data_IF_876012811756
#
_entry.id   IF_876012811756
#
_cell.length_a   1.000
_cell.length_b   1.000
_cell.length_c   1.000
_cell.angle_alpha   90.00
_cell.angle_beta   90.00
_cell.angle_gamma   90.00
#
_symmetry.space_group_name_H-M   'P 1'
#
loop_
_entity.id
_entity.type
_entity.pdbx_description
1 polymer ?
#
# COMPACT_ATOMS: atom_id res chain seq x y z
N UNK A 1 1.09 -5.71 12.24
CA UNK A 1 0.19 -4.93 11.22
C UNK A 1 -1.18 -5.52 11.66
N UNK A 2 -1.99 -5.38 10.72
CA UNK A 2 -3.60 -6.63 10.88
C UNK A 2 -4.16 -6.96 12.22
N UNK A 3 -4.69 -7.78 12.10
CA UNK A 3 -5.42 -7.90 13.63
C UNK A 3 -5.54 -7.13 15.17
N UNK A 4 -5.80 -6.36 15.77
CA UNK A 4 -5.05 -6.21 17.05
C UNK A 4 -5.59 -7.24 18.47
N UNK A 5 -4.33 -7.29 18.34
CA UNK A 5 -4.46 -8.56 20.10
C UNK A 5 -4.75 -10.10 19.49
N UNK A 6 -4.49 -10.17 18.03
CA UNK A 6 -4.40 -11.92 17.70
C UNK A 6 -2.77 -12.49 18.25
N UNK A 7 -1.84 -12.09 17.45
CA UNK A 7 -0.36 -12.55 18.24
C UNK A 7 -0.25 -12.83 19.12
N UNK A 8 -0.44 -11.69 20.10
CA UNK A 8 -0.43 -12.61 21.90
C UNK A 8 -1.50 -13.57 22.18
N UNK A 9 -2.46 -14.01 21.21
CA UNK A 9 -3.08 -15.23 21.97
C UNK A 9 -2.45 -16.48 21.07
N UNK A 10 -1.99 -16.07 20.41
CA UNK A 10 -1.04 -17.58 19.31
C UNK A 10 0.27 -17.56 20.13
N UNK A 11 0.86 -16.94 20.72
CA UNK A 11 2.06 -17.05 21.95
C UNK A 11 2.72 -18.31 22.23
N UNK A 12 1.87 -19.37 22.66
CA UNK A 12 1.61 -20.60 22.75
C UNK A 12 2.17 -21.66 21.44
N UNK A 13 2.29 -21.10 20.18
CA UNK A 13 2.69 -21.66 18.83
C UNK A 13 3.39 -20.75 17.61
N UNK A 14 3.87 -19.91 19.00
CA UNK A 14 4.99 -19.04 18.32
C UNK A 14 5.85 -19.83 18.78
N UNK A 15 7.13 -20.18 17.46
CA UNK A 15 8.44 -20.75 17.52
C UNK A 15 9.12 -20.35 17.48
N UNK A 16 10.19 -19.89 18.03
CA UNK A 16 11.48 -19.66 17.92
C UNK A 16 12.06 -19.97 16.44
N UNK A 17 12.89 -19.52 15.60
CA UNK A 17 13.05 -20.63 14.32
C UNK A 17 14.58 -19.92 14.24
N UNK A 18 15.43 -20.82 13.43
CA UNK A 18 16.80 -19.78 12.30
C UNK A 18 16.09 -20.06 10.83
N UNK A 19 16.42 -19.17 10.19
CA UNK A 19 15.42 -19.11 8.46
C UNK A 19 16.90 -20.34 7.92
N UNK A 20 17.75 -20.77 8.59
CA UNK A 20 18.56 -22.44 8.34
C UNK A 20 17.17 -23.02 7.65
N UNK A 21 16.21 -23.32 8.64
CA UNK A 21 15.31 -23.86 8.31
C UNK A 21 15.02 -24.15 7.07
N UNK A 22 14.36 -23.23 6.33
CA UNK A 22 13.94 -22.75 4.98
C UNK A 22 15.76 -23.16 3.73
N UNK A 23 16.43 -23.44 4.39
CA UNK A 23 17.85 -23.91 3.56
C UNK A 23 16.91 -24.40 1.99
N UNK A 24 17.40 -23.66 0.87
CA UNK A 24 16.80 -23.92 -1.30
C UNK A 24 15.32 -23.57 -1.21
N UNK A 25 14.40 -23.49 0.03
CA UNK A 25 13.21 -22.73 -0.16
C UNK A 25 13.34 -21.52 -0.67
N UNK A 26 11.66 -21.57 -1.47
CA UNK A 26 11.63 -20.31 -1.86
C UNK A 26 10.33 -19.58 -0.39
N UNK A 27 10.92 -18.17 -0.17
CA UNK A 27 9.85 -17.52 0.96
C UNK A 27 9.59 -16.30 0.10
N UNK A 28 8.24 -15.75 0.38
CA UNK A 28 7.68 -14.76 0.10
C UNK A 28 8.13 -13.48 1.01
N UNK A 29 8.63 -12.57 0.69
CA UNK A 29 8.77 -11.48 1.23
C UNK A 29 7.56 -9.94 0.74
N UNK A 30 6.90 -9.56 2.68
CA UNK A 30 6.28 -8.26 2.40
C UNK A 30 7.34 -7.15 1.90
N UNK A 31 6.85 -6.32 0.84
CA UNK A 31 7.75 -5.47 0.47
C UNK A 31 7.56 -4.28 0.85
N UNK A 32 6.49 -4.36 0.93
CA UNK A 32 5.90 -2.71 1.67
C UNK A 32 6.18 -2.42 3.26
N UNK A 33 5.68 -4.31 3.76
CA UNK A 33 6.38 -4.05 5.59
C UNK A 33 7.98 -3.70 5.58
N UNK A 34 8.53 -4.33 4.54
CA UNK A 34 10.25 -3.97 4.38
C UNK A 34 10.06 -2.43 4.39
N UNK A 35 9.85 -1.95 3.60
CA UNK A 35 9.81 -0.57 2.88
C UNK A 35 9.68 0.52 4.31
N UNK A 36 8.28 0.22 4.79
CA UNK A 36 8.13 0.91 5.80
C UNK A 36 8.91 1.33 6.88
N UNK A 37 10.02 -0.63 7.35
CA UNK A 37 10.56 -0.53 8.07
C UNK A 37 12.16 0.45 7.94
N UNK A 38 12.37 0.36 6.22
CA UNK A 38 13.69 0.82 5.86
C UNK A 38 13.47 2.18 6.03
N UNK A 39 12.28 2.67 5.78
CA UNK A 39 11.77 4.19 5.48
C UNK A 39 12.18 5.14 7.54
N UNK A 40 11.92 4.56 7.99
CA UNK A 40 12.51 5.33 9.77
C UNK A 40 14.24 5.51 9.03
N UNK A 41 15.03 4.85 8.90
CA UNK A 41 16.73 5.20 8.94
C UNK A 41 16.77 6.72 7.69
N UNK A 42 15.53 6.87 6.97
CA UNK A 42 15.50 8.19 6.28
C UNK A 42 14.78 8.97 6.01
N UNK A 43 13.37 8.84 6.93
CA UNK A 43 12.21 9.53 7.17
C UNK A 43 12.03 11.27 6.55
N UNK A 44 13.47 11.72 7.00
CA UNK A 44 13.56 12.90 6.90
C UNK A 44 13.89 13.69 5.40
N UNK A 45 14.80 12.61 4.97
CA UNK A 45 15.28 12.79 2.93
C UNK A 45 14.02 12.46 2.56
N UNK A 46 12.78 11.54 2.80
CA UNK A 46 11.62 11.21 2.24
C UNK A 46 11.01 12.35 2.06
N UNK A 47 10.71 12.89 3.14
CA UNK A 47 9.47 13.58 3.28
C UNK A 47 9.93 15.08 3.20
N UNK A 48 11.11 15.28 3.46
CA UNK A 48 11.73 16.56 2.75
C UNK A 48 12.06 16.68 1.18
N UNK A 49 11.80 15.49 0.16
CA UNK A 49 11.92 15.07 -0.99
C UNK A 49 13.57 15.11 -1.19
N UNK A 50 14.34 14.83 -0.70
CA UNK A 50 15.68 14.82 -0.70
C UNK A 50 15.54 13.15 -1.80
N UNK A 51 17.10 13.54 -2.48
CA UNK A 51 17.51 11.46 -2.60
C UNK A 51 17.97 11.03 -1.45
N UNK A 52 17.87 9.91 -1.93
CA UNK A 52 18.67 8.54 -0.74
C UNK A 52 18.15 7.55 -1.14
N UNK A 53 19.33 6.68 -1.07
CA UNK A 53 19.36 5.14 -1.23
C UNK A 53 19.40 4.29 -0.03
N UNK A 54 19.34 4.93 1.26
CA UNK A 54 19.34 4.09 2.63
C UNK A 54 18.08 2.75 2.62
N UNK A 55 17.05 3.35 1.96
CA UNK A 55 15.87 1.68 1.81
C UNK A 55 16.37 0.98 1.04
N UNK A 56 17.05 1.35 -0.05
CA UNK A 56 17.44 0.23 -0.97
C UNK A 56 18.44 -0.46 -0.35
N UNK A 57 19.67 0.49 0.19
CA UNK A 57 20.83 -0.60 1.18
C UNK A 57 20.05 -1.58 2.29
N UNK A 58 18.72 -1.10 2.73
CA UNK A 58 18.51 -2.15 4.01
C UNK A 58 18.15 -3.41 2.78
N UNK A 59 17.42 -3.39 2.04
CA UNK A 59 16.77 -4.31 1.02
C UNK A 59 17.90 -5.30 0.64
N UNK A 60 19.24 -4.63 0.42
CA UNK A 60 20.47 -5.25 -0.09
C UNK A 60 20.77 -6.57 0.89
N UNK A 61 21.14 -5.34 2.08
CA UNK A 61 21.34 -6.36 3.60
C UNK A 61 20.77 -7.26 3.87
N UNK A 62 19.32 -6.89 3.44
CA UNK A 62 18.45 -8.71 3.86
C UNK A 62 18.38 -9.52 2.91
N UNK A 63 18.52 -9.11 1.59
CA UNK A 63 18.60 -10.39 0.46
C UNK A 63 19.83 -11.15 0.30
N UNK A 64 21.22 -10.18 0.63
CA UNK A 64 22.28 -10.59 1.24
C UNK A 64 22.44 -12.03 2.51
N UNK A 65 21.15 -11.68 3.37
CA UNK A 65 20.90 -12.53 4.60
C UNK A 65 20.57 -13.45 3.98
N UNK A 66 19.25 -13.78 3.06
CA UNK A 66 18.75 -14.92 2.54
C UNK A 66 19.62 -15.55 1.69
N UNK A 67 20.49 -14.85 0.49
CA UNK A 67 21.18 -15.50 -0.28
C UNK A 67 22.05 -16.44 0.67
N UNK A 68 22.89 -15.65 2.17
CA UNK A 68 24.11 -16.54 2.51
C UNK A 68 23.59 -17.85 2.74
N UNK A 69 22.24 -17.64 3.37
CA UNK A 69 21.77 -18.69 4.10
C UNK A 69 20.37 -19.94 2.93
N UNK A 70 21.22 -19.37 1.50
CA UNK A 70 20.73 -20.16 0.08
C UNK A 70 19.01 -20.11 0.40
N UNK A 71 18.20 -19.06 0.97
CA UNK A 71 16.52 -19.01 0.72
C UNK A 71 16.23 -18.37 -0.83
N UNK A 72 15.58 -18.53 -1.71
CA UNK A 72 15.20 -17.97 -2.94
C UNK A 72 14.19 -16.79 -2.02
N UNK A 73 14.49 -15.63 -2.23
CA UNK A 73 13.60 -14.76 -1.84
C UNK A 73 12.82 -14.44 -3.06
N UNK A 74 11.41 -14.17 -2.89
CA UNK A 74 10.33 -13.56 -3.66
C UNK A 74 9.65 -12.71 -3.48
N UNK A 75 9.83 -10.93 -3.60
CA UNK A 75 9.25 -9.93 -3.30
C UNK A 75 7.75 -9.78 -3.99
N UNK A 76 6.73 -9.84 -3.03
CA UNK A 76 5.83 -9.19 -3.26
C UNK A 76 5.31 -7.53 -2.71
N UNK A 77 4.93 -6.57 -3.55
CA UNK A 77 4.65 -5.40 -3.38
C UNK A 77 3.41 -4.98 -4.21
N UNK A 78 2.57 -4.27 -3.34
CA UNK A 78 1.05 -3.67 -3.02
C UNK A 78 1.21 -3.35 -4.30
N UNK A 79 -0.15 -3.15 -5.24
CA UNK A 79 -0.72 -2.24 -6.07
C UNK A 79 -1.33 -1.49 -5.93
N UNK A 80 -2.62 -0.93 -6.02
CA UNK A 80 -3.89 -0.49 -6.02
C UNK A 80 -4.85 -0.54 -4.49
N UNK A 81 -5.43 0.54 -4.65
CA UNK A 81 -6.17 0.55 -3.13
C UNK A 81 -7.50 -0.57 -3.58
N UNK A 82 -8.26 -0.49 -2.17
CA UNK A 82 -9.17 -1.03 -1.99
C UNK A 82 -10.49 -0.78 -1.32
N UNK A 83 -11.71 -0.40 -1.71
CA UNK A 83 -12.64 0.35 -1.46
C UNK A 83 -13.26 0.18 0.00
N UNK A 84 -12.88 -1.05 0.09
CA UNK A 84 -13.69 -1.24 1.74
C UNK A 84 -11.89 -1.22 2.73
N UNK A 85 -10.88 -0.41 2.12
CA UNK A 85 -9.74 -0.31 3.26
C UNK A 85 -9.65 1.24 3.20
N UNK A 86 -10.68 1.75 2.34
CA UNK A 86 -10.62 3.60 2.33
C UNK A 86 -10.75 4.41 3.35
N UNK A 87 -11.50 3.92 4.57
CA UNK A 87 -11.58 4.49 5.68
C UNK A 87 -10.20 4.44 6.81
N UNK A 88 -9.57 3.53 6.40
CA UNK A 88 -8.45 2.87 6.89
C UNK A 88 -6.83 3.61 6.58
N UNK A 89 -7.08 4.24 5.00
CA UNK A 89 -6.08 5.04 4.23
C UNK A 89 -6.49 6.04 4.58
N UNK A 90 -7.43 5.85 4.76
CA UNK A 90 -8.13 7.88 5.05
C UNK A 90 -7.13 8.58 6.46
N UNK A 91 -7.52 7.21 7.35
CA UNK A 91 -7.15 7.69 8.46
C UNK A 91 -5.66 7.93 8.86
N UNK A 92 -5.32 6.67 8.24
CA UNK A 92 -3.38 6.38 8.00
C UNK A 92 -2.73 8.08 7.06
N UNK A 93 -3.32 8.53 6.31
CA UNK A 93 -2.85 9.49 5.30
C UNK A 93 -3.12 11.08 6.25
N UNK A 94 -4.89 11.30 7.02
CA UNK A 94 -4.39 12.20 7.85
C UNK A 94 -3.53 12.53 8.94
N UNK A 95 -3.03 11.32 10.36
CA UNK A 95 -2.37 11.23 10.47
C UNK A 95 -0.72 11.67 9.81
N UNK A 96 -0.26 10.96 8.49
CA UNK A 96 1.07 11.55 8.65
C UNK A 96 1.04 12.86 7.65
N UNK A 97 -0.12 13.43 7.75
CA UNK A 97 0.16 15.08 7.30
C UNK A 97 0.16 15.90 8.47
N UNK A 98 -1.05 15.62 9.45
CA UNK A 98 -0.70 16.21 10.74
C UNK A 98 0.60 15.61 11.79
N UNK A 99 1.42 14.58 11.52
CA UNK A 99 2.74 14.45 11.93
C UNK A 99 3.72 15.25 10.74
N UNK A 100 3.53 15.73 9.67
CA UNK A 100 4.37 16.05 8.69
C UNK A 100 4.18 17.69 9.22
N UNK A 101 3.22 18.25 9.59
CA UNK A 101 3.33 19.60 9.72
C UNK A 101 4.26 19.86 10.99
N UNK A 102 3.70 18.67 11.85
CA UNK A 102 4.21 18.82 13.43
C UNK A 102 6.31 18.53 13.13
N UNK A 103 6.57 17.67 12.50
CA UNK A 103 7.78 17.45 12.06
C UNK A 103 8.51 18.81 11.32
N UNK A 104 7.96 19.08 11.17
CA UNK A 104 9.03 20.35 10.13
C UNK A 104 8.56 21.45 11.05
N UNK A 105 7.55 21.94 11.79
CA UNK A 105 7.66 23.12 12.83
C UNK A 105 8.57 22.80 13.91
N UNK A 106 9.11 21.65 14.32
CA UNK A 106 9.90 21.21 15.46
C UNK A 106 11.19 21.28 14.39
N UNK A 107 11.38 21.15 13.54
CA UNK A 107 12.90 21.16 12.38
C UNK A 107 13.11 22.36 12.45
N UNK A 108 12.25 23.66 12.30
CA UNK A 108 12.38 24.78 12.01
C UNK A 108 12.58 25.43 13.19
N UNK A 109 12.58 25.06 14.35
CA UNK A 109 12.62 25.51 15.85
C UNK A 109 13.61 24.91 16.01
N UNK A 110 14.80 24.34 15.62
CA UNK A 110 15.91 24.06 16.04
C UNK A 110 15.79 22.51 16.66
N UNK A 111 14.86 21.94 17.10
CA UNK A 111 14.64 20.96 17.87
C UNK A 111 14.45 19.25 16.80
N UNK A 112 15.94 19.14 16.67
CA UNK A 112 16.03 17.94 15.80
C UNK A 112 15.52 16.90 15.82
N UNK A 113 15.83 16.29 17.18
CA UNK A 113 15.26 15.07 18.19
C UNK A 113 14.01 14.90 17.87
N UNK A 114 13.44 15.55 18.55
CA UNK A 114 11.90 15.45 18.29
C UNK A 114 11.47 15.54 17.17
N UNK A 115 11.75 16.44 16.26
CA UNK A 115 11.44 16.37 14.64
C UNK A 115 11.42 14.91 14.08
N UNK A 116 12.56 14.30 14.12
CA UNK A 116 13.07 12.67 14.00
C UNK A 116 11.49 11.85 14.19
N UNK A 117 11.59 12.33 15.35
CA UNK A 117 10.09 10.84 15.75
C UNK A 117 9.05 10.88 14.68
N UNK A 118 8.37 12.89 14.64
CA UNK A 118 7.28 13.12 13.93
C UNK A 118 7.67 12.83 12.42
N UNK A 119 8.63 12.74 11.43
CA UNK A 119 9.18 12.72 10.22
C UNK A 119 9.08 10.99 9.95
N UNK A 120 9.63 10.14 11.26
CA UNK A 120 9.00 8.56 11.03
C UNK A 120 7.28 8.42 11.04
N UNK A 121 6.98 9.05 11.52
CA UNK A 121 5.97 8.91 11.57
C UNK A 121 4.87 9.36 10.44
N UNK A 122 5.69 9.96 9.53
CA UNK A 122 4.86 11.10 8.47
C UNK A 122 5.31 10.39 7.65
N UNK A 123 5.90 9.63 7.06
CA UNK A 123 6.33 8.53 5.71
C UNK A 123 5.40 8.30 5.27
N UNK A 124 5.19 8.73 3.46
CA UNK A 124 4.32 8.08 2.75
C UNK A 124 5.17 6.69 1.92
N UNK A 125 4.93 5.72 1.88
CA UNK A 125 5.66 4.57 1.24
C UNK A 125 4.88 4.66 -0.46
N UNK A 126 5.27 5.06 -1.59
CA UNK A 126 4.97 5.17 -2.97
C UNK A 126 5.43 4.09 -3.70
N UNK A 127 4.75 3.99 -4.72
CA UNK A 127 4.87 2.92 -5.42
C UNK A 127 6.39 2.88 -6.56
N UNK A 128 6.76 4.58 -6.81
CA UNK A 128 8.13 5.00 -6.85
C UNK A 128 9.16 4.55 -6.22
N UNK A 129 9.01 4.40 -4.83
CA UNK A 129 9.99 3.64 -3.80
C UNK A 129 9.88 2.56 -3.97
N UNK A 130 9.00 1.68 -4.23
CA UNK A 130 8.55 0.31 -4.67
C UNK A 130 9.56 0.14 -5.71
N UNK A 131 9.17 0.04 -6.74
CA UNK A 131 10.15 0.53 -8.08
C UNK A 131 11.71 0.52 -8.15
N UNK A 132 12.28 1.54 -7.00
CA UNK A 132 13.89 1.13 -6.70
C UNK A 132 14.10 -0.39 -6.80
N UNK A 133 13.35 -1.23 -5.42
CA UNK A 133 13.42 -1.85 -5.51
C UNK A 133 13.36 -2.98 -6.23
N UNK A 134 12.28 -2.84 -7.35
CA UNK A 134 12.18 -3.73 -8.56
C UNK A 134 13.11 -3.70 -9.29
N UNK A 135 13.70 -2.49 -9.31
CA UNK A 135 14.57 -2.13 -10.56
C UNK A 135 16.16 -2.95 -10.24
N UNK A 136 16.22 -3.22 -8.72
CA UNK A 136 17.48 -3.91 -8.22
C UNK A 136 16.93 -5.63 -8.27
N UNK A 137 15.72 -5.97 -7.83
CA UNK A 137 15.60 -7.09 -8.01
C UNK A 137 15.74 -7.64 -9.73
N UNK A 138 15.05 -6.72 -10.90
CA UNK A 138 15.31 -6.98 -12.48
C UNK A 138 16.49 -7.48 -12.59
N UNK A 139 17.90 -6.79 -11.86
CA UNK A 139 18.89 -6.37 -12.42
C UNK A 139 20.07 -7.68 -11.63
N UNK A 140 19.59 -8.08 -10.55
CA UNK A 140 20.06 -8.97 -9.97
C UNK A 140 19.38 -10.78 -9.87
N UNK A 141 18.13 -10.37 -11.06
CA UNK A 141 17.33 -11.85 -10.93
C UNK A 141 16.55 -12.48 -10.22
N UNK A 142 16.24 -11.39 -9.12
CA UNK A 142 15.35 -11.74 -7.58
C UNK A 142 13.79 -11.91 -8.36
N UNK A 143 13.33 -12.89 -8.11
CA UNK A 143 11.85 -12.87 -8.26
C UNK A 143 10.94 -11.97 -7.83
N UNK A 144 10.07 -11.38 -7.94
CA UNK A 144 9.00 -10.45 -7.57
C UNK A 144 7.84 -10.21 -8.42
N UNK A 145 6.61 -9.94 -7.34
CA UNK A 145 5.77 -8.82 -8.22
C UNK A 145 4.60 -8.20 -7.26
N UNK A 146 4.47 -6.88 -8.01
CA UNK A 146 3.34 -6.39 -8.06
C UNK A 146 1.79 -7.05 -7.53
N UNK A 147 1.36 -7.06 -6.21
CA UNK A 147 -0.20 -7.67 -6.61
C UNK A 147 -1.01 -6.38 -7.41
N UNK A 148 -2.11 -7.20 -7.59
CA UNK A 148 -3.31 -6.27 -8.16
C UNK A 148 -3.46 -5.04 -7.31
N UNK A 149 -3.76 -5.15 -5.55
CA UNK A 149 -3.86 -4.76 -4.79
C UNK A 149 -3.55 -5.31 -3.42
N UNK A 150 -3.58 -5.81 -2.65
CA UNK A 150 -2.71 -6.57 -1.44
C UNK A 150 -1.73 -7.25 -2.03
N UNK A 151 -0.66 -6.77 -0.93
CA UNK A 151 0.80 -8.05 -1.02
C UNK A 151 -0.19 -9.46 -0.20
N UNK A 152 -0.96 -9.45 0.75
CA UNK A 152 -1.08 -10.30 2.00
C UNK A 152 -1.82 -11.31 0.54
N UNK A 153 -3.30 -11.47 0.09
CA UNK A 153 -3.76 -12.51 -0.81
C UNK A 153 -2.88 -13.08 -1.70
N UNK A 154 -2.01 -12.04 -2.17
CA UNK A 154 -0.87 -12.36 -3.32
C UNK A 154 -0.15 -13.56 -2.56
N UNK A 155 0.36 -13.10 -1.64
CA UNK A 155 1.92 -13.91 -0.99
C UNK A 155 0.88 -15.27 -0.36
N UNK A 156 -0.81 -15.41 -0.19
CA UNK A 156 -0.88 -16.39 -0.03
C UNK A 156 -1.07 -17.34 -1.01
N UNK A 157 -1.54 -16.80 -1.96
CA UNK A 157 -2.53 -17.55 -3.28
C UNK A 157 -0.72 -18.22 -3.96
N UNK A 158 0.46 -17.34 -3.45
CA UNK A 158 1.39 -17.98 -4.62
C UNK A 158 2.04 -19.45 -3.38
N UNK A 159 1.79 -19.19 -2.28
CA UNK A 159 1.90 -20.42 -1.10
C UNK A 159 0.91 -21.30 -1.68
N UNK A 160 -0.58 -21.19 -1.87
CA UNK A 160 -1.57 -22.44 -2.44
C UNK A 160 -0.86 -22.86 -3.73
N UNK A 161 -0.65 -22.19 -4.49
CA UNK A 161 0.15 -22.60 -5.66
C UNK A 161 1.65 -23.74 -5.63
N UNK A 162 2.00 -23.54 -4.76
CA UNK A 162 3.61 -24.67 -4.12
C UNK A 162 4.58 -23.48 -4.27
N UNK A 163 4.58 -22.09 -4.82
CA UNK A 163 5.64 -21.51 -5.73
C UNK A 163 6.85 -20.70 -4.65
N UNK A 164 5.74 -21.01 -3.02
CA UNK A 164 6.99 -20.33 -1.85
C UNK A 164 6.32 -21.50 -1.18
N UNK A 165 7.38 -21.46 0.29
CA UNK A 165 6.80 -22.69 1.71
C UNK A 165 6.72 -21.56 2.48
N UNK A 166 6.97 -20.23 2.74
CA UNK A 166 6.26 -19.49 4.16
C UNK A 166 6.26 -18.28 3.84
N UNK A 167 5.78 -17.53 4.21
CA UNK A 167 5.91 -16.06 4.09
C UNK A 167 6.27 -15.36 4.99
N UNK A 168 7.15 -14.06 4.84
CA UNK A 168 7.57 -13.12 5.51
C UNK A 168 7.13 -11.98 5.95
N UNK A 169 6.38 -11.86 6.86
CA UNK A 169 5.84 -10.46 7.16
C UNK A 169 5.18 -10.19 8.96
N UNK A 170 5.02 -9.03 8.95
CA UNK A 170 5.02 -8.46 10.53
C UNK A 170 3.21 -8.12 10.21
N UNK A 171 2.36 -8.75 9.25
CA UNK A 171 0.99 -8.94 9.38
C UNK A 171 0.42 -9.93 9.62
N UNK A 172 -0.41 -9.72 10.61
CA UNK A 172 -1.89 -11.38 11.26
C UNK A 172 -2.58 -11.34 10.55
N UNK A 173 -2.76 -10.66 9.44
CA UNK A 173 -3.87 -10.93 8.35
C UNK A 173 -4.01 -11.81 7.10
N UNK A 174 -2.43 -12.30 7.26
CA UNK A 174 -2.75 -13.11 6.46
C UNK A 174 -2.39 -14.96 7.22
N UNK A 175 -2.62 -14.57 8.13
CA UNK A 175 -3.78 -16.13 8.94
C UNK A 175 -5.14 -16.51 8.50
N UNK A 176 -5.85 -14.54 8.21
CA UNK A 176 -7.04 -14.82 8.11
C UNK A 176 -7.61 -15.32 6.70
N UNK A 177 -6.24 -14.54 5.74
CA UNK A 177 -6.17 -15.12 4.39
C UNK A 177 -5.99 -17.13 3.89
N UNK A 178 -5.74 -17.14 4.93
CA UNK A 178 -5.37 -18.55 4.99
C UNK A 178 -3.89 -18.75 4.66
N UNK A 179 -3.06 -18.19 5.33
CA UNK A 179 -1.40 -19.03 5.24
C UNK A 179 -0.88 -20.10 5.70
N UNK A 180 -0.31 -20.70 5.62
CA UNK A 180 0.10 -21.53 5.98
C UNK A 180 0.95 -21.50 7.19
N UNK A 181 2.46 -20.79 6.77
CA UNK A 181 3.63 -20.40 7.59
C UNK A 181 3.91 -19.24 7.31
N UNK A 182 3.61 -18.43 8.72
CA UNK A 182 3.68 -17.13 9.06
C UNK A 182 5.29 -16.38 9.74
N UNK A 183 5.78 -16.05 8.98
CA UNK A 183 7.40 -15.64 9.28
C UNK A 183 7.79 -14.32 9.87
N UNK A 184 7.45 -14.22 11.45
CA UNK A 184 7.54 -12.88 12.01
C UNK A 184 8.88 -12.56 12.96
N UNK A 185 9.02 -11.57 13.26
CA UNK A 185 10.22 -10.80 14.10
C UNK A 185 11.57 -10.91 13.27
N UNK A 186 11.34 -10.73 12.21
CA UNK A 186 12.65 -11.63 11.30
C UNK A 186 14.25 -10.54 11.53
N UNK A 187 14.78 -11.09 12.37
CA UNK A 187 16.23 -10.52 13.07
C UNK A 187 17.45 -10.15 11.89
N UNK A 188 18.67 -9.38 11.90
CA UNK A 188 19.76 -9.50 10.82
C UNK A 188 20.57 -10.65 11.13
N UNK A 189 20.42 -11.58 12.09
CA UNK A 189 21.00 -12.83 12.61
C UNK A 189 20.52 -14.08 11.67
N UNK A 190 18.99 -13.73 11.26
CA UNK A 190 17.85 -15.05 10.88
C UNK A 190 17.50 -15.49 11.51
N UNK A 191 17.52 -15.08 12.89
CA UNK A 191 16.64 -15.93 13.73
C UNK A 191 15.21 -14.69 13.46
N UNK A 192 14.15 -15.99 13.43
CA UNK A 192 12.42 -15.10 13.64
C UNK A 192 11.60 -15.72 14.36
N UNK A 193 10.34 -15.64 14.37
CA UNK A 193 9.40 -15.95 15.23
C UNK A 193 8.44 -17.10 13.73
N UNK A 194 7.79 -18.35 14.19
CA UNK A 194 7.50 -18.86 12.96
C UNK A 194 5.87 -18.99 13.63
N UNK A 195 4.67 -18.74 13.05
CA UNK A 195 3.68 -19.59 13.12
C UNK A 195 2.86 -20.14 12.33
N UNK A 196 2.72 -21.32 12.61
CA UNK A 196 1.91 -22.50 11.32
C UNK A 196 0.63 -22.58 11.72
N UNK A 197 -0.04 -22.80 10.67
CA UNK A 197 -1.55 -23.15 11.31
C UNK A 197 -1.95 -24.47 11.45
N UNK A 198 -0.99 -25.65 10.99
CA UNK A 198 -0.82 -26.82 11.52
C UNK A 198 -1.37 -26.73 13.20
N UNK A 199 -0.10 -25.84 13.69
CA UNK A 199 -0.34 -26.24 15.52
C UNK A 199 -1.45 -25.15 16.23
N UNK A 200 -2.38 -24.93 15.14
CA UNK A 200 -3.78 -23.83 15.96
C UNK A 200 -4.49 -25.26 17.01
N UNK A 201 -4.07 -26.01 16.82
CA UNK A 201 -5.01 -26.91 17.38
C UNK A 201 -4.20 -26.93 19.04
N UNK A 202 -2.78 -26.82 18.83
CA UNK A 202 -1.95 -26.91 20.03
C UNK A 202 -2.53 -25.55 20.94
N UNK A 203 -3.09 -24.58 20.46
CA UNK A 203 -4.19 -23.47 21.22
C UNK A 203 -4.81 -23.71 22.23
N UNK A 204 -4.62 -23.07 23.50
CA UNK A 204 -5.36 -23.06 24.99
C UNK A 204 -6.75 -22.93 24.65
N UNK A 205 -7.75 -23.51 25.45
CA UNK A 205 -8.90 -23.49 25.51
C UNK A 205 -9.49 -22.55 25.37
N UNK A 206 -9.25 -21.35 26.15
CA UNK A 206 -9.71 -20.28 26.34
C UNK A 206 -9.53 -19.12 24.98
N UNK A 207 -8.75 -19.70 23.75
CA UNK A 207 -8.59 -19.36 22.56
C UNK A 207 -8.30 -20.15 21.90
N UNK A 208 -9.32 -21.24 21.18
CA UNK A 208 -9.44 -22.32 20.58
C UNK A 208 -9.41 -22.52 18.96
N UNK A 209 -8.39 -21.88 18.33
CA UNK A 209 -8.37 -21.38 17.11
C UNK A 209 -8.56 -22.60 16.19
N UNK A 210 -7.74 -23.29 16.02
CA UNK A 210 -7.99 -25.27 15.51
C UNK A 210 -9.67 -25.20 15.71
N UNK A 211 -10.21 -25.42 16.69
CA UNK A 211 -11.50 -25.52 16.45
C UNK A 211 -12.60 -24.92 15.52
N UNK A 212 -12.39 -23.56 15.04
CA UNK A 212 -12.82 -22.95 14.28
C UNK A 212 -12.74 -22.75 12.75
N UNK A 213 -14.25 -22.99 11.90
CA UNK A 213 -13.92 -22.83 10.52
C UNK A 213 -13.26 -21.48 10.64
N UNK A 214 -12.99 -21.58 8.73
CA UNK A 214 -12.56 -20.56 8.08
C UNK A 214 -13.31 -19.48 8.12
N UNK A 215 -14.66 -19.80 8.17
CA UNK A 215 -15.60 -18.92 8.56
C UNK A 215 -16.17 -18.13 9.74
N UNK A 216 -15.54 -18.91 10.68
CA UNK A 216 -15.66 -18.56 11.89
C UNK A 216 -14.20 -17.59 12.59
N UNK A 217 -13.21 -18.44 11.41
CA UNK A 217 -11.77 -17.25 11.99
C UNK A 217 -12.31 -16.23 11.14
N UNK A 218 -12.98 -15.95 10.32
CA UNK A 218 -13.38 -14.60 9.61
C UNK A 218 -14.45 -13.57 10.41
N UNK A 219 -15.24 -14.28 11.24
CA UNK A 219 -16.31 -13.64 12.07
C UNK A 219 -15.86 -13.33 12.65
N UNK A 220 -14.33 -13.85 14.18
CA UNK A 220 -14.12 -13.70 14.46
C UNK A 220 -13.63 -12.24 14.78
N UNK A 221 -12.25 -12.34 13.52
CA UNK A 221 -11.74 -11.22 13.42
C UNK A 221 -12.89 -10.28 12.70
N UNK A 222 -13.76 -9.93 12.03
CA UNK A 222 -14.80 -8.45 11.84
C UNK A 222 -15.39 -8.42 12.91
N UNK A 223 -15.42 -9.13 13.96
CA UNK A 223 -16.32 -8.48 15.00
C UNK A 223 -15.06 -7.78 16.00
N UNK A 224 -13.70 -8.25 16.09
CA UNK A 224 -12.75 -7.64 16.96
C UNK A 224 -12.08 -6.62 16.49
N UNK A 225 -12.54 -6.28 14.68
CA UNK A 225 -12.33 -5.15 14.09
C UNK A 225 -11.12 -5.48 13.35
N UNK A 226 -10.83 -5.00 12.36
CA UNK A 226 -9.06 -5.13 11.13
C UNK A 226 -9.60 -4.16 10.24
N UNK A 227 -8.77 -4.22 9.29
CA UNK A 227 -8.57 -3.27 8.14
C UNK A 227 -9.56 -2.88 7.00
N UNK A 228 -10.34 -4.00 7.57
CA UNK A 228 -11.67 -3.58 6.80
C UNK A 228 -13.24 -3.21 7.39
N UNK A 229 -12.84 -3.87 8.24
CA UNK A 229 -13.86 -3.10 9.72
C UNK A 229 -13.58 -2.95 10.70
N UNK A 230 -14.50 -1.61 11.47
CA UNK A 230 -14.17 -0.78 12.54
C UNK A 230 -14.58 -1.82 13.69
N UNK A 231 -14.95 -3.60 13.50
CA UNK A 231 -15.48 -3.87 14.36
C UNK A 231 -16.96 -3.79 15.61
N UNK A 232 -16.89 -4.11 16.64
CA UNK A 232 -18.04 -3.54 17.52
C UNK A 232 -17.41 -3.00 18.89
N UNK A 233 -17.52 -2.39 19.09
CA UNK A 233 -16.84 -1.35 20.39
C UNK A 233 -17.02 -2.30 21.44
N UNK A 234 -16.00 -1.74 22.41
CA UNK A 234 -15.64 -3.14 23.77
C UNK A 234 -15.42 -4.69 23.00
N UNK A 235 -15.61 -5.11 21.58
CA UNK A 235 -15.07 -5.98 21.59
C UNK A 235 -13.67 -6.83 20.90
N UNK A 236 -13.07 -6.61 21.30
CA UNK A 236 -11.90 -7.74 21.08
C UNK A 236 -11.86 -9.44 20.63
N UNK A 237 -10.76 -9.80 20.89
CA UNK A 237 -10.17 -11.05 19.51
C UNK A 237 -10.87 -12.21 21.01
N UNK A 238 -10.58 -11.91 22.31
CA UNK A 238 -10.91 -12.55 23.19
C UNK A 238 -12.75 -12.94 23.32
N UNK A 239 -13.39 -11.53 23.48
CA UNK A 239 -14.78 -11.30 23.15
C UNK A 239 -15.16 -12.35 22.23
N UNK A 240 -14.74 -11.73 20.91
CA UNK A 240 -14.73 -12.23 19.64
C UNK A 240 -15.24 -14.02 19.85
N UNK A 241 -13.92 -14.50 20.37
CA UNK A 241 -13.96 -15.83 20.66
C UNK A 241 -14.80 -16.42 21.10
N UNK A 242 -15.76 -15.91 22.22
CA UNK A 242 -16.57 -16.33 23.00
C UNK A 242 -17.76 -16.25 22.54
N UNK A 243 -18.24 -15.12 21.19
CA UNK A 243 -19.47 -15.39 20.98
C UNK A 243 -19.59 -16.36 19.86
N UNK A 244 -18.44 -16.55 18.70
CA UNK A 244 -17.74 -16.98 17.78
C UNK A 244 -18.24 -18.69 18.19
N UNK A 245 -17.75 -19.33 19.27
CA UNK A 245 -17.73 -20.22 20.20
C UNK A 245 -19.44 -20.71 19.71
N UNK A 246 -20.43 -20.04 20.58
CA UNK A 246 -21.63 -19.84 20.93
C UNK A 246 -22.51 -20.17 19.28
N UNK A 247 -22.39 -19.00 18.46
CA UNK A 247 -22.69 -18.88 17.14
C UNK A 247 -22.08 -18.93 16.07
N UNK A 248 -21.47 -19.70 15.16
CA UNK A 248 -21.03 -19.60 14.29
C UNK A 248 -21.01 -18.82 12.97
N UNK A 249 -22.33 -18.59 12.55
CA UNK A 249 -23.09 -17.99 11.39
C UNK A 249 -23.39 -16.25 11.98
N UNK A 250 -23.25 -14.95 10.94
CA UNK A 250 -22.70 -14.28 11.29
C UNK A 250 -24.09 -13.45 11.74
N UNK A 251 -25.10 -13.91 10.88
CA UNK A 251 -26.76 -13.21 10.84
C UNK A 251 -26.90 -13.66 12.42
N UNK A 252 -26.75 -14.96 13.27
CA UNK A 252 -27.11 -15.32 14.16
C UNK A 252 -26.45 -14.95 15.09
N UNK A 253 -24.70 -14.56 15.20
CA UNK A 253 -24.10 -13.62 15.97
C UNK A 253 -24.95 -12.26 16.31
N UNK A 254 -25.59 -11.26 15.17
CA UNK A 254 -26.03 -9.90 15.29
C UNK A 254 -27.40 -9.94 15.78
N UNK A 255 -28.47 -10.96 15.21
CA UNK A 255 -29.45 -11.41 16.27
C UNK A 255 -29.58 -11.29 17.23
N UNK A 256 -27.87 -11.91 17.87
CA UNK A 256 -28.14 -12.34 19.29
C UNK A 256 -27.73 -10.89 20.51
N UNK A 257 -26.93 -10.36 19.49
CA UNK A 257 -26.47 -8.59 20.11
C UNK A 257 -27.56 -8.29 20.17
N UNK A 258 -27.90 -8.08 18.86
CA UNK A 258 -29.62 -7.05 18.72
C UNK A 258 -30.56 -7.70 19.90
N UNK A 259 -30.60 -8.51 20.49
CA UNK A 259 -31.42 -9.13 21.58
C UNK A 259 -31.02 -9.04 23.35
N UNK A 260 -29.63 -9.22 23.21
CA UNK A 260 -29.44 -8.68 24.72
C UNK A 260 -28.98 -7.19 24.90
N UNK A 261 -28.87 -6.56 24.21
CA UNK A 261 -28.99 -4.97 24.08
C UNK A 261 -27.54 -4.61 24.75
N UNK A 262 -26.53 -5.27 25.36
CA UNK A 262 -25.25 -5.23 26.25
C UNK A 262 -24.44 -4.86 25.10
N UNK A 263 -24.12 -4.99 23.81
CA UNK A 263 -23.33 -4.39 22.48
C UNK A 263 -24.37 -3.88 21.59
N UNK A 264 -24.11 -2.74 20.92
CA UNK A 264 -24.43 -1.94 19.82
C UNK A 264 -23.16 -2.08 18.57
N UNK A 265 -24.28 -2.16 17.57
CA UNK A 265 -23.52 -1.47 15.89
C UNK A 265 -24.13 -1.01 15.27
N UNK A 266 -23.13 -0.41 14.41
CA UNK A 266 -23.90 0.68 13.36
C UNK A 266 -24.50 -0.23 12.12
N UNK A 267 -25.46 0.31 11.74
CA UNK A 267 -26.08 -0.52 10.09
C UNK A 267 -25.02 -0.77 9.28
N UNK A 268 -24.06 0.09 9.20
CA UNK A 268 -23.31 0.29 8.24
C UNK A 268 -22.10 -1.20 8.36
N UNK A 269 -22.21 -1.64 9.93
CA UNK A 269 -20.80 -2.48 10.12
C UNK A 269 -22.05 -3.83 9.73
N UNK A 270 -22.70 -4.19 9.55
CA UNK A 270 -23.70 -5.06 9.03
C UNK A 270 -22.93 -5.26 7.45
N UNK A 271 -23.03 -4.59 6.88
CA UNK A 271 -22.67 -4.54 4.94
C UNK A 271 -20.96 -4.37 5.33
N UNK A 272 -19.95 -3.69 6.00
CA UNK A 272 -18.97 -3.27 6.40
C UNK A 272 -18.29 -5.26 6.70
N UNK A 273 -18.96 -6.14 7.41
CA UNK A 273 -18.45 -7.72 7.12
C UNK A 273 -19.03 -8.24 6.34
N UNK A 274 -20.08 -8.12 5.51
CA UNK A 274 -20.27 -8.65 4.33
C UNK A 274 -19.27 -8.55 3.72
N UNK A 275 -18.97 -7.40 3.22
CA UNK A 275 -17.54 -7.01 2.12
C UNK A 275 -16.74 -7.42 2.46
N UNK A 276 -16.18 -7.18 3.96
CA UNK A 276 -14.84 -7.81 4.53
C UNK A 276 -14.56 -9.00 4.17
N UNK A 277 -15.81 -9.90 4.68
CA UNK A 277 -15.77 -11.66 4.06
C UNK A 277 -15.35 -11.72 2.85
N UNK A 278 -15.93 -11.10 1.80
CA UNK A 278 -15.31 -11.32 0.61
C UNK A 278 -14.25 -10.45 0.39
N UNK A 279 -13.68 -9.98 0.71
CA UNK A 279 -12.01 -9.34 0.76
C UNK A 279 -11.28 -10.21 0.93
N UNK A 280 -11.36 -10.83 1.95
CA UNK A 280 -10.75 -12.49 2.38
C UNK A 280 -10.49 -13.18 1.78
N UNK A 281 -11.90 -13.95 0.92
CA UNK A 281 -11.94 -14.93 0.46
C UNK A 281 -11.66 -14.33 -0.77
N UNK A 282 -12.07 -13.42 -1.95
CA UNK A 282 -12.07 -13.48 -3.27
C UNK A 282 -11.04 -12.29 -3.60
N UNK A 283 -10.51 -11.39 -2.91
CA UNK A 283 -9.64 -10.07 -3.28
C UNK A 283 -8.49 -10.80 -4.25
N UNK A 284 -8.28 -10.08 -5.71
CA UNK A 284 -8.14 -10.35 -6.89
C UNK A 284 -6.42 -10.11 -6.35
N UNK A 285 -5.71 -11.17 -7.03
CA UNK A 285 -4.81 -12.11 -7.36
C UNK A 285 -3.65 -11.75 -8.47
N UNK A 286 -2.45 -11.72 -8.77
CA UNK A 286 -2.19 -11.66 -9.85
C UNK A 286 -1.44 -13.21 -10.11
N UNK A 287 -1.75 -14.15 -10.97
CA UNK A 287 -0.99 -15.70 -11.37
C UNK A 287 -0.37 -15.49 -12.16
N UNK A 288 1.39 -15.75 -11.89
CA UNK A 288 2.46 -15.56 -12.65
C UNK A 288 2.59 -17.10 -13.68
N UNK A 289 1.81 -17.83 -13.48
CA UNK A 289 1.70 -19.17 -14.06
C UNK A 289 1.04 -19.02 -15.70
N UNK A 290 0.07 -18.41 -15.51
CA UNK A 290 -0.64 -18.15 -16.58
C UNK A 290 -0.79 -16.82 -17.14
N UNK A 291 0.09 -15.82 -16.28
CA UNK A 291 0.04 -14.51 -16.82
C UNK A 291 -1.34 -13.42 -16.91
N UNK A 292 -2.30 -14.15 -15.72
CA UNK A 292 -3.87 -13.53 -15.76
C UNK A 292 -4.13 -13.06 -14.17
N UNK A 293 -4.44 -12.16 -14.15
CA UNK A 293 -5.26 -11.97 -12.87
C UNK A 293 -6.51 -12.50 -12.24
N UNK A 294 -6.56 -13.20 -11.19
CA UNK A 294 -7.37 -14.08 -10.72
C UNK A 294 -8.06 -13.56 -9.57
N UNK A 295 -8.49 -14.88 -8.86
CA UNK A 295 -9.07 -14.57 -7.30
C UNK A 295 -8.03 -15.21 -6.18
N UNK A 296 -8.29 -15.11 -5.07
CA UNK A 296 -7.64 -15.75 -3.85
C UNK A 296 -7.76 -17.29 -3.67
N UNK A 297 -10.00 -17.28 -3.76
CA UNK A 297 -10.07 -18.55 -3.90
C UNK A 297 -11.04 -18.28 -5.19
N UNK A 298 -11.63 -19.66 -5.55
CA UNK A 298 -12.38 -19.61 -6.63
C UNK A 298 -13.64 -19.00 -6.04
N UNK A 299 -14.67 -18.09 -6.73
CA UNK A 299 -15.59 -17.92 -5.87
C UNK A 299 -16.77 -19.08 -6.27
N UNK A 300 -17.48 -19.23 -5.83
CA UNK A 300 -18.44 -20.77 -6.01
C UNK A 300 -20.01 -20.13 -7.04
N UNK A 301 -20.11 -21.43 -7.72
CA UNK A 301 -20.83 -20.70 -8.99
C UNK A 301 -22.42 -20.65 -8.33
N UNK A 302 -22.23 -21.71 -6.92
CA UNK A 302 -24.03 -21.01 -5.86
C UNK A 302 -24.28 -19.74 -6.02
N UNK A 303 -23.00 -18.85 -5.99
CA UNK A 303 -22.79 -17.19 -5.44
C UNK A 303 -22.98 -16.46 -7.19
N UNK A 304 -22.60 -17.04 -7.78
CA UNK A 304 -22.42 -16.36 -9.13
C UNK A 304 -23.56 -16.65 -9.88
N UNK A 305 -24.59 -17.07 -9.63
CA UNK A 305 -26.12 -17.25 -9.94
C UNK A 305 -26.80 -16.13 -9.17
N UNK A 306 -26.08 -15.45 -8.27
CA UNK A 306 -27.16 -14.54 -7.73
C UNK A 306 -26.48 -13.11 -8.70
N UNK A 307 -27.13 -12.62 -9.38
CA UNK A 307 -26.71 -11.02 -9.76
C UNK A 307 -26.77 -9.62 -9.25
N UNK A 308 -27.73 -9.83 -7.97
CA UNK A 308 -26.99 -9.03 -6.52
C UNK A 308 -25.62 -9.36 -5.93
N UNK A 309 -25.89 -10.21 -5.61
CA UNK A 309 -24.26 -10.83 -5.08
C UNK A 309 -23.13 -10.57 -5.57
N UNK A 310 -23.20 -10.97 -6.87
CA UNK A 310 -22.05 -10.99 -7.48
C UNK A 310 -21.48 -9.34 -7.86
N UNK A 311 -22.57 -8.77 -8.05
CA UNK A 311 -22.07 -7.29 -7.55
C UNK A 311 -21.50 -6.72 -6.96
N UNK A 312 -21.44 -7.23 -5.69
CA UNK A 312 -21.10 -6.81 -4.30
C UNK A 312 -20.16 -7.65 -4.09
N UNK A 313 -19.60 -8.79 -4.97
CA UNK A 313 -18.24 -9.33 -4.92
C UNK A 313 -17.59 -8.49 -5.88
N UNK A 314 -17.70 -8.33 -6.83
CA UNK A 314 -16.93 -7.49 -7.25
C UNK A 314 -16.58 -6.38 -7.00
N UNK A 315 -17.05 -5.21 -6.86
CA UNK A 315 -17.16 -3.99 -6.09
C UNK A 315 -16.22 -4.51 -5.13
N UNK A 316 -15.66 -5.24 -4.08
CA UNK A 316 -14.84 -4.99 -3.05
C UNK A 316 -13.56 -5.92 -3.12
N UNK A 317 -14.04 -6.84 -3.91
CA UNK A 317 -12.29 -8.01 -4.58
C UNK A 317 -11.79 -6.79 -5.49
N UNK A 318 -11.56 -5.65 -5.69
CA UNK A 318 -10.76 -4.65 -6.24
C UNK A 318 -11.05 -4.70 -7.79
N UNK A 319 -11.69 -3.17 -8.42
CA UNK A 319 -11.48 -3.05 -10.03
C UNK A 319 -11.12 -2.91 -10.75
N UNK A 320 -10.92 -3.97 -11.96
CA UNK A 320 -10.04 -4.01 -12.86
C UNK A 320 -10.40 -3.12 -14.36
N UNK A 321 -9.03 -3.76 -15.01
CA UNK A 321 -9.48 -2.97 -16.62
C UNK A 321 -10.25 -3.67 -17.55
N UNK A 322 -11.44 -3.52 -17.99
CA UNK A 322 -11.99 -3.71 -18.82
C UNK A 322 -11.33 -3.39 -20.26
N UNK A 323 -11.63 -4.49 -21.20
CA UNK A 323 -11.02 -5.05 -22.50
C UNK A 323 -11.74 -4.07 -23.28
N UNK A 324 -10.63 -2.90 -24.62
CA UNK A 324 -11.51 -2.24 -25.29
C UNK A 324 -11.91 -0.76 -24.43
N UNK A 325 -12.86 -1.01 -23.41
CA UNK A 325 -12.59 0.80 -22.61
C UNK A 325 -11.37 1.22 -22.35
N UNK A 326 -10.51 0.05 -21.46
CA UNK A 326 -8.77 0.66 -20.73
C UNK A 326 -9.34 1.59 -19.48
N UNK A 327 -10.57 1.51 -19.40
CA UNK A 327 -11.10 2.40 -17.42
C UNK A 327 -11.32 0.72 -16.38
N UNK A 328 -10.98 1.19 -15.81
CA UNK A 328 -11.11 0.29 -14.39
C UNK A 328 -12.59 0.30 -13.65
N UNK A 329 -13.67 -0.95 -13.74
CA UNK A 329 -14.66 -1.09 -13.60
C UNK A 329 -14.70 -2.54 -12.52
N UNK A 330 -16.00 -2.82 -12.31
CA UNK A 330 -16.23 -3.90 -11.54
C UNK A 330 -16.63 -4.71 -12.85
N UNK A 331 -15.52 -5.57 -13.60
CA UNK A 331 -15.67 -6.17 -14.43
C UNK A 331 -16.48 -8.12 -14.00
N UNK A 332 -17.65 -8.38 -14.62
CA UNK A 332 -17.59 -9.75 -13.53
C UNK A 332 -17.39 -10.75 -14.47
N UNK A 333 -17.72 -10.34 -15.76
CA UNK A 333 -17.29 -11.84 -16.67
C UNK A 333 -15.47 -12.09 -16.56
N UNK A 334 -15.05 -12.65 -16.47
CA UNK A 334 -13.62 -12.28 -16.44
C UNK A 334 -12.95 -12.00 -17.72
N UNK A 335 -13.67 -13.11 -18.81
CA UNK A 335 -13.51 -12.99 -20.39
C UNK A 335 -13.11 -11.49 -20.95
N UNK A 336 -13.72 -10.67 -19.93
CA UNK A 336 -13.78 -9.21 -20.60
C UNK A 336 -12.49 -8.21 -19.72
N UNK A 337 -11.52 -9.10 -18.93
CA UNK A 337 -10.37 -8.24 -18.56
C UNK A 337 -9.22 -8.18 -19.10
N UNK A 338 -8.48 -7.42 -19.39
CA UNK A 338 -7.58 -7.23 -19.86
C UNK A 338 -5.88 -7.83 -19.10
N UNK A 339 -5.88 -8.86 -18.62
CA UNK A 339 -5.08 -9.16 -18.12
C UNK A 339 -3.95 -8.95 -18.74
N UNK A 340 -3.57 -8.05 -19.94
CA UNK A 340 -1.40 -7.42 -20.24
C UNK A 340 -1.72 -6.38 -19.51
N UNK A 341 -2.62 -5.40 -19.32
CA UNK A 341 -2.24 -4.37 -18.57
C UNK A 341 -2.55 -4.97 -17.29
N UNK A 342 -2.42 -5.94 -16.54
CA UNK A 342 -2.32 -6.23 -15.41
C UNK A 342 -1.13 -6.64 -15.47
N UNK A 343 -0.58 -8.10 -15.99
CA UNK A 343 0.85 -8.30 -15.99
C UNK A 343 1.80 -7.18 -16.22
N UNK A 344 1.53 -6.04 -16.98
CA UNK A 344 2.48 -4.80 -16.95
C UNK A 344 2.50 -4.47 -15.73
N UNK A 345 1.73 -4.05 -15.11
CA UNK A 345 1.91 -4.22 -13.55
C UNK A 345 2.54 -4.80 -12.63
N UNK A 346 2.18 -6.23 -12.70
CA UNK A 346 2.57 -7.23 -12.24
C UNK A 346 4.28 -7.11 -12.16
N UNK A 347 4.50 -6.84 -13.45
CA UNK A 347 6.29 -6.90 -14.00
C UNK A 347 6.50 -5.42 -13.53
N UNK A 348 5.77 -4.45 -12.72
CA UNK A 348 6.38 -3.24 -12.44
C UNK A 348 6.49 -2.41 -13.82
N UNK A 349 6.24 -2.41 -14.70
CA UNK A 349 5.98 -1.69 -15.81
C UNK A 349 5.19 -0.13 -15.84
N UNK A 350 3.96 -0.25 -14.97
CA UNK A 350 2.71 0.20 -15.03
C UNK A 350 2.61 0.39 -14.17
N UNK A 351 2.53 1.94 -13.39
CA UNK A 351 1.84 2.49 -11.82
C UNK A 351 0.73 1.72 -11.84
N UNK A 352 0.72 1.29 -10.45
CA UNK A 352 -0.34 0.19 -10.31
C UNK A 352 -1.69 0.87 -9.93
N UNK A 353 -1.83 2.44 -9.68
CA UNK A 353 -3.16 3.10 -9.55
C UNK A 353 -3.02 3.87 -10.91
N UNK A 354 -2.60 4.99 -11.86
CA UNK A 354 -2.81 5.39 -12.58
C UNK A 354 -1.69 4.58 -13.50
N UNK A 355 -2.72 3.96 -14.37
CA UNK A 355 -1.95 2.38 -15.53
C UNK A 355 -1.99 2.89 -16.77
N UNK A 356 -2.24 4.74 -16.93
CA UNK A 356 -1.96 5.44 -18.20
C UNK A 356 -0.18 5.59 -18.23
N UNK A 357 0.24 5.64 -16.89
CA UNK A 357 1.90 6.05 -17.31
C UNK A 357 2.52 4.83 -16.38
N UNK A 358 3.69 5.15 -17.46
CA UNK A 358 5.24 3.85 -16.64
C UNK A 358 5.27 4.37 -15.24
N UNK A 359 5.44 3.40 -14.41
CA UNK A 359 6.56 3.54 -13.25
C UNK A 359 7.48 3.78 -13.30
N UNK A 360 8.20 4.56 -12.62
CA UNK A 360 9.68 5.47 -12.66
C UNK A 360 10.15 5.42 -11.45
N UNK A 361 11.06 4.73 -11.33
CA UNK A 361 11.87 4.82 -9.97
C UNK A 361 11.75 6.47 -9.31
N UNK A 362 12.19 6.39 -8.00
CA UNK A 362 11.71 7.75 -7.45
C UNK A 362 12.61 8.51 -7.37
N UNK A 363 14.07 8.09 -7.40
CA UNK A 363 15.59 8.69 -7.34
C UNK A 363 15.55 9.07 -8.69
N UNK A 364 15.16 8.56 -9.74
CA UNK A 364 14.98 8.81 -11.46
C UNK A 364 14.49 10.46 -11.40
N UNK A 365 13.06 10.14 -10.73
CA UNK A 365 11.84 10.91 -10.96
C UNK A 365 12.82 12.32 -10.31
N UNK A 366 13.30 12.28 -9.19
CA UNK A 366 13.69 13.36 -8.43
C UNK A 366 15.40 14.32 -9.71
N UNK A 367 15.74 13.12 -9.70
CA UNK A 367 16.97 13.84 -10.54
C UNK A 367 16.61 14.74 -12.05
N UNK A 368 15.72 14.09 -12.83
CA UNK A 368 14.96 14.80 -13.85
C UNK A 368 13.72 15.36 -13.76
N UNK A 369 13.47 16.11 -12.50
CA UNK A 369 13.23 17.05 -11.42
C UNK A 369 14.02 18.23 -11.40
N UNK A 370 15.26 18.13 -11.30
CA UNK A 370 16.48 19.17 -10.77
C UNK A 370 16.78 19.43 -11.91
N UNK A 371 17.19 18.80 -12.96
CA UNK A 371 17.68 18.89 -14.16
C UNK A 371 17.12 20.33 -15.02
N UNK A 372 15.68 19.70 -14.93
CA UNK A 372 14.43 20.36 -15.70
C UNK A 372 13.94 22.00 -14.97
N UNK A 373 14.25 22.18 -13.86
CA UNK A 373 14.30 23.24 -12.32
C UNK A 373 15.81 23.81 -13.14
N UNK A 374 16.96 23.34 -13.36
CA UNK A 374 18.39 24.01 -13.83
C UNK A 374 17.94 24.59 -14.61
N UNK A 375 17.60 23.83 -16.28
CA UNK A 375 16.89 24.39 -17.81
C UNK A 375 16.39 25.45 -17.56
N UNK A 376 15.08 25.78 -16.47
CA UNK A 376 14.55 26.81 -16.49
C UNK A 376 15.26 28.01 -15.93
N UNK A 377 16.09 28.10 -14.62
CA UNK A 377 16.94 28.64 -13.94
C UNK A 377 17.66 29.09 -14.98
N UNK A 378 18.34 28.41 -15.87
CA UNK A 378 19.91 28.64 -16.90
C UNK A 378 19.42 29.19 -17.99
N UNK A 379 17.93 29.67 -17.79
CA UNK A 379 17.17 30.36 -19.50
C UNK A 379 17.45 31.88 -19.24
N UNK A 380 18.09 32.62 -18.17
CA UNK A 380 18.44 34.16 -18.57
C UNK A 380 20.05 34.11 -18.24
N UNK A 381 20.51 33.82 -18.96
CA UNK A 381 22.10 34.17 -19.28
C UNK A 381 23.20 33.47 -20.39
N UNK A 382 22.91 33.90 -21.42
CA UNK A 382 24.03 34.15 -22.35
C UNK A 382 24.03 34.69 -23.87
N UNK A 383 23.85 36.09 -23.71
CA UNK A 383 24.41 36.05 -25.21
C UNK A 383 25.33 35.50 -26.15
N UNK A 384 24.86 34.66 -27.30
CA UNK A 384 25.57 35.10 -28.54
C UNK A 384 25.69 35.37 -29.51
N UNK A 385 26.01 36.33 -29.82
CA UNK A 385 26.01 36.81 -31.19
C UNK A 385 26.45 35.12 -32.64
N UNK A 386 25.19 35.15 -33.54
CA UNK A 386 25.50 34.79 -34.67
C UNK A 386 25.02 35.58 -35.49
N UNK A 387 25.94 36.01 -36.25
CA UNK A 387 25.71 36.37 -37.48
C UNK A 387 24.73 35.47 -38.43
N UNK A 388 23.31 36.16 -38.98
CA UNK A 388 23.10 35.47 -40.13
C UNK A 388 23.64 35.54 -41.40
N UNK A 389 24.11 34.63 -41.96
CA UNK A 389 24.32 34.56 -43.46
C UNK A 389 22.80 34.76 -43.90
N UNK A 390 22.53 35.73 -44.79
CA UNK A 390 21.54 35.41 -45.85
C UNK A 390 22.27 34.86 -47.14
N UNK A 391 21.34 33.85 -47.77
CA UNK A 391 21.41 33.66 -49.52
C UNK A 391 20.64 34.71 -49.94
N UNK A 392 21.10 35.21 -51.30
CA UNK A 392 20.49 36.07 -51.95
C UNK A 392 19.81 35.18 -53.16
N UNK A 393 18.44 35.67 -53.28
CA UNK A 393 17.75 35.84 -54.36
C UNK A 393 16.70 37.06 -54.74
N UNK A 394 17.24 37.51 -56.00
CA UNK A 394 16.49 38.60 -56.08
C UNK A 394 15.17 38.26 -57.18
N UNK A 395 13.98 38.83 -56.76
CA UNK A 395 13.50 40.03 -58.01
C UNK A 395 12.24 40.78 -57.27
N UNK A 396 12.13 42.00 -58.04
CA UNK A 396 11.18 43.23 -58.39
C UNK A 396 9.82 42.57 -58.51
N UNK A 397 8.69 43.19 -58.03
CA UNK A 397 8.61 44.60 -57.87
C UNK A 397 7.05 44.87 -57.54
N UNK A 398 6.89 46.50 -57.20
CA UNK A 398 5.45 46.86 -57.23
C UNK A 398 4.90 47.63 -56.08
N UNK A 399 4.72 48.72 -55.19
CA UNK A 399 3.83 49.54 -54.69
C UNK A 399 2.69 48.85 -54.00
N UNK A 400 2.24 49.83 -52.77
CA UNK A 400 2.40 50.81 -52.71
C UNK A 400 1.35 51.39 -51.10
N UNK A 401 1.85 52.73 -50.30
CA UNK A 401 1.17 53.53 -49.42
C UNK A 401 0.56 53.23 -47.97
N UNK A 402 0.75 54.12 -47.32
CA UNK A 402 -0.15 54.68 -45.97
C UNK A 402 0.05 53.85 -44.85
N UNK A 403 -0.49 54.33 -43.63
CA UNK A 403 -0.14 55.43 -43.16
C UNK A 403 -0.66 55.42 -41.53
N UNK A 404 0.29 55.82 -40.74
CA UNK A 404 -0.24 56.65 -39.38
C UNK A 404 -1.17 55.69 -38.47
N UNK A 405 -0.84 55.75 -36.87
CA UNK A 405 -0.69 56.90 -35.87
C UNK A 405 -0.76 56.28 -34.17
N UNK A 406 0.48 56.38 -33.74
CA UNK A 406 0.29 57.09 -32.24
C UNK A 406 -0.69 56.37 -31.28
N UNK A 407 -0.89 56.33 -30.12
CA UNK A 407 0.03 56.80 -29.19
C UNK A 407 -0.31 55.71 -27.53
N UNK A 408 0.25 55.03 -26.87
CA UNK A 408 1.09 55.86 -25.85
C UNK A 408 0.47 56.21 -24.35
N UNK A 409 0.93 55.69 -23.02
CA UNK A 409 0.51 56.17 -21.96
C UNK A 409 -0.45 55.91 -20.97
N UNK A 410 -0.87 55.35 -19.75
CA UNK A 410 0.05 55.16 -18.47
C UNK A 410 -0.26 55.02 -17.52
N UNK A 411 -0.07 53.38 -16.89
CA UNK A 411 1.04 53.84 -15.67
C UNK A 411 0.31 54.72 -14.28
N UNK A 412 0.82 54.29 -13.46
CA UNK A 412 0.51 54.36 -11.57
C UNK A 412 -0.92 54.12 -10.98
N UNK A 413 -0.86 53.86 -9.86
CA UNK A 413 0.42 53.52 -8.32
C UNK A 413 -0.37 53.40 -7.28
N UNK A 414 -0.24 52.52 -6.95
CA UNK A 414 0.03 52.13 -5.48
C UNK A 414 -0.74 53.05 -4.25
N UNK A 415 -1.27 51.93 -2.87
CA UNK A 415 -0.75 52.52 -1.87
C UNK A 415 -0.78 51.29 -0.75
N UNK A 416 0.54 51.27 -0.02
CA UNK A 416 0.80 50.19 1.13
C UNK A 416 -0.96 50.89 2.55
N UNK A 417 -0.63 49.74 3.01
CA UNK A 417 -0.91 49.78 4.73
C UNK A 417 -0.28 48.35 5.33
N UNK A 418 0.49 48.44 6.29
CA UNK A 418 0.47 47.34 7.80
C UNK A 418 0.95 48.39 8.51
N UNK A 419 1.40 47.58 9.95
CA UNK A 419 0.25 47.04 10.95
C UNK A 419 -0.57 47.66 12.41
N UNK A 420 -1.15 46.86 12.63
CA UNK A 420 -1.66 46.84 14.46
C UNK A 420 -1.47 45.57 15.17
N UNK A 421 -0.65 45.36 15.90
CA UNK A 421 -0.35 44.45 16.72
C UNK A 421 -1.18 44.53 18.30
N UNK A 422 -2.04 43.27 18.65
CA UNK A 422 -2.72 43.23 20.13
C UNK A 422 -2.53 42.06 20.56
N UNK A 423 -1.67 41.71 22.06
CA UNK A 423 -1.02 40.82 22.68
C UNK A 423 -2.62 40.13 23.29
N UNK A 424 -2.34 39.04 23.64
CA UNK A 424 -3.08 38.26 24.55
C UNK A 424 -2.64 36.65 25.25
N UNK A 425 -2.62 36.60 26.24
CA UNK A 425 -2.25 35.99 27.17
C UNK A 425 -2.71 34.67 27.56
N UNK A 426 -2.64 33.85 27.71
CA UNK A 426 -3.68 32.07 28.19
C UNK A 426 -2.75 31.31 29.33
N UNK A 427 -3.01 31.54 29.93
CA UNK A 427 -2.61 30.35 30.86
C UNK A 427 -2.46 28.86 31.02
N UNK A 428 -1.97 28.30 31.47
CA UNK A 428 -1.53 27.20 31.84
C UNK A 428 -2.50 26.01 32.67
N UNK A 429 -3.23 25.01 32.50
CA UNK A 429 -3.91 24.35 33.71
C UNK A 429 -3.17 22.81 33.20
N UNK A 430 -2.76 21.81 34.32
CA UNK A 430 -2.09 21.07 34.45
C UNK A 430 -3.17 19.55 33.84
#
# INVERSE_FOLDING_TARGET
MGIPGLLPQLKRIQKQVSLKKYMYQTLAIDGYAWLHRASCACAFELVMNKPTNKYLQFFIKRLQLLKRLKIKPYIVFDGDSLFVKNHTETRRRKKRLENEMIAKKLWSAGNRYNAMEYFQKSVDITPEMAKCIIDYCKLHSIPYIVAPFEADPQMVYLEKMGLIQGIISEDSDLLVFGCKTLITKLNDQGKALEISKDDFSALPENFPLGELSEQQFRNLVCLAGCDYTSGIWKVGVVTAMKIVKRYSEMKDILIQIERTEKLCFSKAFKQQVEFANYAFQYQRVFCPLSNQITTLNNIPKAVTNSHAEIIKIMKCIGSVVERGSGVRKDVINTKNIDHKVHEMIAKGELHPVDMASKLINRERKLKARKLFKVGLLGGESNSFNKKVEQPLVDTQDVLSERENSLDNKNASSIYMTSPAAISGTVPSIF
#
